data_IF_791633472350
#
_entry.id   IF_791633472350
#
_cell.length_a   1.000
_cell.length_b   1.000
_cell.length_c   1.000
_cell.angle_alpha   90.00
_cell.angle_beta   90.00
_cell.angle_gamma   90.00
#
_symmetry.space_group_name_H-M   'P 1'
#
loop_
_entity.id
_entity.type
_entity.pdbx_description
1 polymer ?
#
# COMPACT_ATOMS: atom_id res chain seq x y z
N UNK A 1 31.18 -27.80 22.25
CA UNK A 1 30.15 -26.97 21.80
C UNK A 1 28.77 -26.01 22.46
N UNK A 2 28.94 -26.58 23.63
CA UNK A 2 27.47 -25.85 24.36
C UNK A 2 28.49 -24.58 24.64
N UNK A 3 29.55 -24.43 25.01
CA UNK A 3 30.18 -23.33 25.49
C UNK A 3 30.37 -22.24 24.53
N UNK A 4 30.65 -22.87 23.52
CA UNK A 4 30.53 -21.77 22.14
C UNK A 4 29.12 -21.46 21.79
N UNK A 5 27.88 -22.03 21.60
CA UNK A 5 26.72 -21.56 21.80
C UNK A 5 26.74 -21.01 23.14
N UNK A 6 26.83 -21.06 24.19
CA UNK A 6 27.25 -20.07 25.60
C UNK A 6 27.56 -18.55 25.14
N UNK A 7 29.22 -18.55 24.31
CA UNK A 7 29.45 -17.64 24.11
C UNK A 7 28.64 -16.60 22.69
N UNK A 8 28.19 -17.32 21.64
CA UNK A 8 27.20 -16.97 20.93
C UNK A 8 26.35 -16.11 21.50
N UNK A 9 25.37 -16.48 22.13
CA UNK A 9 24.55 -15.75 23.02
C UNK A 9 24.80 -14.50 23.94
N UNK A 10 25.91 -14.96 24.63
CA UNK A 10 26.52 -13.66 25.09
C UNK A 10 26.64 -12.50 24.55
N UNK A 11 27.38 -12.99 23.23
CA UNK A 11 27.70 -12.07 21.72
C UNK A 11 26.21 -11.58 21.83
N UNK A 12 25.26 -12.11 21.23
CA UNK A 12 23.81 -11.35 20.86
C UNK A 12 23.72 -10.77 22.07
N UNK A 13 23.23 -11.14 23.41
CA UNK A 13 22.66 -10.45 24.63
C UNK A 13 23.37 -9.22 24.35
N UNK A 14 24.90 -8.83 24.57
CA UNK A 14 25.29 -7.50 24.47
C UNK A 14 25.18 -6.65 23.33
N UNK A 15 25.14 -7.09 21.92
CA UNK A 15 24.70 -6.67 20.79
C UNK A 15 22.91 -6.16 21.13
N UNK A 16 22.13 -6.95 21.52
CA UNK A 16 20.50 -6.50 21.88
C UNK A 16 20.90 -5.21 22.80
N UNK A 17 21.61 -5.52 23.90
CA UNK A 17 21.47 -4.37 25.05
C UNK A 17 22.17 -3.00 24.38
N UNK A 18 22.61 -3.20 23.29
CA UNK A 18 23.49 -1.73 22.93
C UNK A 18 22.60 -1.76 21.65
N UNK A 19 21.20 -2.05 21.67
CA UNK A 19 20.61 -2.04 20.04
C UNK A 19 21.25 -1.79 18.69
N UNK A 20 21.73 -2.90 18.67
CA UNK A 20 22.83 -3.55 17.52
C UNK A 20 22.46 -5.30 17.37
N UNK A 21 21.77 -5.28 15.61
CA UNK A 21 21.39 -6.61 15.64
C UNK A 21 22.71 -7.13 15.73
N UNK A 22 22.30 -8.68 16.54
CA UNK A 22 23.40 -9.45 16.78
C UNK A 22 23.92 -10.25 15.76
N UNK A 23 25.33 -10.92 15.71
CA UNK A 23 25.65 -11.72 14.21
C UNK A 23 24.59 -12.86 14.30
N UNK A 24 24.57 -13.64 13.44
CA UNK A 24 23.77 -15.23 12.97
C UNK A 24 24.47 -16.16 14.20
N UNK A 25 23.88 -16.88 14.96
CA UNK A 25 23.71 -17.92 15.74
C UNK A 25 24.39 -19.51 15.15
N UNK A 26 25.47 -19.25 14.36
CA UNK A 26 25.94 -20.42 13.74
C UNK A 26 25.71 -21.53 14.81
N UNK A 27 26.50 -21.27 15.86
CA UNK A 27 26.85 -22.29 17.02
C UNK A 27 25.78 -22.92 17.50
N UNK A 28 24.64 -22.42 17.59
CA UNK A 28 23.20 -22.99 18.01
C UNK A 28 22.88 -24.31 16.53
N UNK A 29 23.00 -24.14 15.25
CA UNK A 29 22.74 -25.06 14.16
C UNK A 29 23.69 -25.67 14.65
N UNK A 30 25.27 -25.68 14.79
CA UNK A 30 26.01 -27.11 14.86
C UNK A 30 25.86 -27.85 16.23
N UNK A 31 25.52 -26.95 17.85
CA UNK A 31 24.96 -27.55 18.66
C UNK A 31 23.53 -28.59 18.26
N UNK A 32 22.88 -28.26 17.42
CA UNK A 32 21.21 -28.79 17.09
C UNK A 32 21.64 -30.40 16.45
N UNK A 33 22.61 -30.24 15.24
CA UNK A 33 23.19 -31.15 14.69
C UNK A 33 23.77 -32.00 15.33
N UNK A 34 24.83 -31.89 16.10
CA UNK A 34 25.06 -32.88 17.44
C UNK A 34 24.49 -32.91 18.46
N UNK A 35 23.72 -32.81 18.94
CA UNK A 35 22.68 -33.24 19.75
C UNK A 35 21.54 -34.28 19.09
N UNK A 36 21.31 -34.16 17.97
CA UNK A 36 20.96 -35.09 16.94
C UNK A 36 21.29 -36.74 17.02
N UNK A 37 22.60 -36.90 17.50
CA UNK A 37 23.15 -38.08 17.45
C UNK A 37 22.90 -38.65 19.00
N UNK A 38 23.08 -37.69 19.58
CA UNK A 38 22.92 -38.25 21.34
C UNK A 38 21.37 -38.84 21.49
N UNK A 39 21.13 -40.28 22.36
CA UNK A 39 19.83 -40.42 22.68
C UNK A 39 19.27 -39.22 23.55
N UNK A 40 18.24 -39.93 24.11
CA UNK A 40 16.97 -39.18 24.83
C UNK A 40 17.49 -39.62 26.38
N UNK A 41 17.45 -38.36 26.90
CA UNK A 41 16.55 -37.10 26.90
C UNK A 41 17.93 -36.26 26.44
N UNK A 42 19.21 -36.27 26.30
CA UNK A 42 20.23 -35.36 26.12
C UNK A 42 20.08 -34.65 24.62
N UNK A 43 19.41 -35.41 23.54
CA UNK A 43 19.20 -34.68 22.86
C UNK A 43 17.68 -33.54 22.78
N UNK A 44 16.90 -34.00 23.51
CA UNK A 44 15.53 -32.81 23.91
C UNK A 44 16.03 -32.03 24.12
N UNK A 45 17.29 -31.96 25.66
CA UNK A 45 17.55 -31.03 26.38
C UNK A 45 18.43 -30.17 25.66
N UNK A 46 19.49 -30.41 24.78
CA UNK A 46 20.26 -29.39 24.19
C UNK A 46 19.13 -28.82 22.63
N UNK A 47 18.34 -29.65 21.89
CA UNK A 47 17.64 -29.07 21.28
C UNK A 47 16.22 -27.85 21.60
N UNK A 48 15.57 -28.02 22.85
CA UNK A 48 15.20 -26.99 23.84
C UNK A 48 16.05 -26.05 23.91
N UNK A 49 17.31 -26.02 24.22
CA UNK A 49 18.23 -24.98 24.93
C UNK A 49 18.39 -24.15 23.75
N UNK A 50 18.80 -24.82 22.43
CA UNK A 50 18.80 -23.89 21.11
C UNK A 50 17.50 -23.19 20.69
N UNK A 51 16.64 -24.04 20.82
CA UNK A 51 15.30 -23.63 20.87
C UNK A 51 15.04 -21.83 21.41
N UNK A 52 15.01 -21.79 22.63
CA UNK A 52 14.91 -20.89 23.48
C UNK A 52 15.90 -20.27 23.51
N UNK A 53 17.06 -20.11 23.87
CA UNK A 53 18.29 -19.58 22.92
C UNK A 53 18.20 -18.63 22.05
N UNK A 54 17.63 -19.39 20.91
CA UNK A 54 17.32 -18.69 19.40
C UNK A 54 15.90 -17.77 19.74
N UNK A 55 15.00 -18.63 20.07
CA UNK A 55 14.01 -17.46 20.49
C UNK A 55 13.98 -15.93 21.40
N UNK A 56 14.84 -16.21 22.26
CA UNK A 56 15.25 -14.79 22.68
C UNK A 56 16.14 -13.64 22.25
N UNK A 57 16.87 -14.51 21.27
CA UNK A 57 17.38 -13.53 20.64
C UNK A 57 16.09 -13.29 19.39
N UNK A 58 15.74 -13.92 18.79
CA UNK A 58 15.03 -13.38 17.80
C UNK A 58 13.42 -12.21 18.37
N UNK A 59 13.45 -12.37 19.63
CA UNK A 59 12.39 -11.41 20.23
C UNK A 59 13.04 -10.43 20.28
N UNK A 60 14.35 -10.15 20.85
CA UNK A 60 14.85 -9.08 21.42
C UNK A 60 16.05 -8.24 19.78
N UNK A 61 16.02 -9.13 18.22
CA UNK A 61 15.81 -8.61 17.33
C UNK A 61 14.53 -7.90 16.82
N UNK A 62 13.50 -8.74 17.09
CA UNK A 62 12.17 -7.84 16.71
C UNK A 62 11.60 -6.48 17.84
N UNK A 63 12.65 -6.40 18.88
CA UNK A 63 12.38 -5.36 19.09
C UNK A 63 13.01 -4.20 19.07
N UNK A 64 14.27 -4.40 18.46
CA UNK A 64 15.20 -3.27 17.71
C UNK A 64 14.23 -3.19 16.21
N UNK A 65 13.57 -3.58 15.39
CA UNK A 65 13.09 -3.38 14.44
C UNK A 65 11.82 -2.59 14.39
N UNK A 66 11.15 -2.87 15.54
CA UNK A 66 9.79 -2.28 15.87
C UNK A 66 10.46 -0.73 16.73
N UNK A 67 11.72 -0.70 17.26
CA UNK A 67 11.74 0.25 17.59
C UNK A 67 12.32 1.67 16.36
N UNK A 68 13.56 0.87 15.43
CA UNK A 68 13.84 1.44 14.39
C UNK A 68 12.58 1.65 13.44
N UNK A 69 11.58 1.24 13.41
CA UNK A 69 11.01 1.04 12.34
C UNK A 69 10.04 2.42 12.97
N UNK A 70 9.41 2.73 14.31
CA UNK A 70 8.72 3.69 14.31
C UNK A 70 9.60 5.02 14.57
N UNK A 71 10.98 5.19 14.92
CA UNK A 71 11.95 6.18 14.78
C UNK A 71 11.55 6.85 13.14
N UNK A 72 12.12 6.01 12.20
CA UNK A 72 12.21 6.38 11.18
C UNK A 72 10.83 6.64 10.18
N UNK A 73 10.19 5.79 10.31
CA UNK A 73 8.77 6.04 9.21
C UNK A 73 7.45 6.56 10.62
N UNK A 74 7.21 6.29 11.41
CA UNK A 74 6.33 6.67 12.57
C UNK A 74 5.63 8.06 12.12
N UNK A 75 6.07 9.11 12.75
CA UNK A 75 5.79 10.08 12.59
C UNK A 75 5.66 10.98 10.82
N UNK A 76 6.33 10.43 10.29
CA UNK A 76 6.83 11.52 8.78
C UNK A 76 5.71 10.20 8.18
N UNK A 77 5.32 9.73 8.24
CA UNK A 77 4.14 8.67 7.47
C UNK A 77 2.75 9.44 8.26
N UNK A 78 2.38 9.62 9.19
CA UNK A 78 1.28 9.86 9.99
C UNK A 78 1.20 11.68 9.00
N UNK A 79 1.98 12.11 9.56
CA UNK A 79 1.97 13.73 9.16
C UNK A 79 1.41 14.00 7.67
N UNK A 80 2.07 13.12 7.02
CA UNK A 80 1.93 12.71 5.66
C UNK A 80 0.50 12.35 4.93
N UNK A 81 -0.01 11.50 5.85
CA UNK A 81 -1.50 10.70 5.16
C UNK A 81 -2.38 10.93 5.99
N UNK A 82 -1.88 10.68 7.33
CA UNK A 82 -3.49 10.48 8.21
C UNK A 82 -4.38 11.64 8.03
N UNK A 83 -5.43 11.10 8.25
CA UNK A 83 -6.72 11.92 8.26
C UNK A 83 -6.95 13.07 7.07
N UNK A 84 -6.17 12.48 5.71
CA UNK A 84 -6.60 13.67 4.59
C UNK A 84 -6.88 12.53 3.73
N UNK A 85 -7.54 13.20 2.47
CA UNK A 85 -8.19 12.54 1.58
C UNK A 85 -7.11 11.96 0.45
N UNK A 86 -7.05 10.94 -0.01
CA UNK A 86 -7.63 9.56 -0.36
C UNK A 86 -7.72 8.85 1.09
N UNK A 87 -6.78 9.02 1.83
CA UNK A 87 -6.83 7.91 3.12
C UNK A 87 -8.32 7.91 3.99
N UNK A 88 -8.48 9.35 4.42
CA UNK A 88 -10.01 9.29 4.80
C UNK A 88 -10.95 10.23 3.47
N UNK A 89 -12.23 9.44 2.77
CA UNK A 89 -13.20 9.89 2.28
C UNK A 89 -13.53 10.88 2.52
N UNK A 90 -14.13 11.18 3.77
CA UNK A 90 -14.51 12.63 3.94
C UNK A 90 -14.08 13.61 3.89
N UNK A 91 -12.53 14.00 4.20
CA UNK A 91 -11.50 14.78 4.31
C UNK A 91 -11.84 16.12 3.59
N UNK A 92 -11.63 17.28 3.72
CA UNK A 92 -11.67 18.72 3.54
C UNK A 92 -10.25 18.74 2.40
N UNK A 93 -9.16 17.95 3.87
CA UNK A 93 -7.32 18.27 3.62
C UNK A 93 -7.16 16.68 2.64
N UNK A 94 -6.36 17.35 1.68
CA UNK A 94 -5.53 16.54 0.88
C UNK A 94 -4.50 16.33 1.24
N UNK A 95 -4.18 15.09 0.93
CA UNK A 95 -2.46 14.42 0.56
C UNK A 95 -2.08 15.08 -0.27
N UNK A 96 -0.65 16.03 0.04
CA UNK A 96 -0.06 16.35 -1.15
C UNK A 96 0.79 15.80 -1.80
N UNK A 97 0.97 15.45 -3.18
CA UNK A 97 1.30 14.79 -3.63
C UNK A 97 2.93 13.98 -4.19
N UNK A 98 3.91 15.01 -3.17
CA UNK A 98 4.98 15.09 -2.84
C UNK A 98 5.29 14.11 -1.65
N UNK A 99 4.16 14.29 -0.48
CA UNK A 99 4.11 13.52 0.75
C UNK A 99 3.59 12.47 0.23
N UNK A 100 2.75 12.41 -0.59
CA UNK A 100 2.25 10.86 -1.16
C UNK A 100 3.45 9.58 -1.86
N UNK A 101 3.46 10.42 -2.44
CA UNK A 101 5.63 9.92 -2.94
C UNK A 101 6.56 9.73 -2.02
N UNK A 102 6.81 10.35 -1.23
CA UNK A 102 7.71 10.00 -0.18
C UNK A 102 7.68 8.81 0.92
N UNK A 103 6.13 8.95 0.95
CA UNK A 103 5.73 7.80 1.65
C UNK A 103 5.66 6.44 0.69
N UNK A 104 5.14 6.35 -0.33
CA UNK A 104 4.70 5.27 -1.12
C UNK A 104 5.49 4.94 -2.46
N UNK A 105 6.15 5.65 -3.07
CA UNK A 105 7.26 5.95 -4.33
C UNK A 105 8.31 4.70 -3.93
N UNK A 106 9.03 4.08 -4.95
CA UNK A 106 10.08 3.33 -4.82
C UNK A 106 11.30 4.25 -4.67
N UNK A 107 12.27 3.95 -3.14
CA UNK A 107 12.71 4.61 -2.53
C UNK A 107 12.25 6.18 -1.59
N UNK A 108 10.79 5.27 -1.47
CA UNK A 108 9.99 6.43 -0.54
C UNK A 108 10.13 5.84 0.89
N UNK A 109 9.88 6.00 2.05
CA UNK A 109 10.53 5.94 3.67
C UNK A 109 9.72 4.72 4.00
N UNK A 110 8.74 4.00 3.43
CA UNK A 110 8.03 2.86 3.47
C UNK A 110 8.74 1.46 2.73
N UNK A 111 9.38 2.07 1.43
CA UNK A 111 9.79 1.04 0.49
C UNK A 111 11.41 1.16 0.75
N UNK A 112 12.36 2.15 1.75
CA UNK A 112 13.76 2.46 2.07
C UNK A 112 13.77 1.26 2.71
N UNK A 113 13.06 2.16 3.96
CA UNK A 113 13.16 0.87 5.59
C UNK A 113 12.51 -0.68 4.98
N UNK A 114 11.73 -0.73 4.32
CA UNK A 114 11.89 -2.49 4.04
C UNK A 114 12.73 -3.27 3.42
N UNK A 115 13.25 -2.58 2.48
CA UNK A 115 14.53 -3.06 1.77
C UNK A 115 15.77 -3.08 2.31
N UNK A 116 16.26 -1.73 3.71
CA UNK A 116 17.15 -1.62 3.86
C UNK A 116 17.44 -2.57 5.07
N UNK A 117 15.98 -2.81 5.90
CA UNK A 117 15.97 -3.30 7.10
C UNK A 117 15.21 -4.49 7.51
N UNK A 118 13.90 -4.95 6.59
CA UNK A 118 13.00 -5.72 6.83
C UNK A 118 13.15 -6.79 5.70
N UNK A 119 14.07 -6.52 4.61
CA UNK A 119 13.60 -7.63 3.41
C UNK A 119 14.79 -8.86 3.86
N UNK A 120 15.51 -8.64 4.21
CA UNK A 120 16.80 -10.05 4.79
C UNK A 120 15.70 -10.84 5.96
N UNK A 121 14.92 -10.81 7.15
CA UNK A 121 13.92 -11.42 7.26
C UNK A 121 13.07 -11.64 6.87
N UNK A 122 12.27 -11.22 5.79
CA UNK A 122 10.90 -11.67 5.45
C UNK A 122 10.99 -12.33 3.86
N UNK A 123 10.08 -13.13 3.93
CA UNK A 123 9.58 -13.89 3.16
C UNK A 123 8.42 -13.64 2.24
N UNK A 124 9.20 -12.28 0.97
CA UNK A 124 7.85 -12.11 0.36
C UNK A 124 7.23 -13.05 -0.94
N UNK A 125 7.29 -13.66 -1.09
CA UNK A 125 6.86 -15.12 -2.19
C UNK A 125 5.98 -15.71 -1.78
N UNK A 126 5.41 -15.30 -0.53
CA UNK A 126 4.02 -15.73 -0.30
C UNK A 126 3.01 -14.93 -0.01
N UNK A 127 1.53 -14.51 0.30
CA UNK A 127 1.03 -13.88 0.46
C UNK A 127 -0.09 -14.24 1.45
N UNK A 128 -0.54 -13.69 2.74
CA UNK A 128 0.47 -12.71 3.52
C UNK A 128 1.93 -13.06 3.62
N UNK A 129 2.70 -11.78 3.79
CA UNK A 129 4.00 -11.45 3.58
C UNK A 129 4.11 -12.31 5.30
N UNK A 130 5.38 -13.11 5.46
CA UNK A 130 5.67 -13.59 6.90
C UNK A 130 7.10 -13.60 7.03
N UNK A 131 7.46 -13.19 8.42
CA UNK A 131 9.38 -13.66 8.70
C UNK A 131 9.54 -14.81 7.96
N UNK A 132 11.01 -14.69 8.29
CA UNK A 132 11.79 -16.52 7.44
C UNK A 132 11.96 -16.97 8.80
N UNK A 133 11.39 -18.49 8.97
CA UNK A 133 12.35 -19.51 9.65
C UNK A 133 13.63 -19.76 9.63
N UNK A 134 13.73 -19.93 10.60
CA UNK A 134 15.83 -20.56 10.68
C UNK A 134 15.34 -21.81 10.60
N UNK A 135 14.30 -22.23 11.48
CA UNK A 135 14.14 -23.69 11.97
C UNK A 135 12.77 -24.04 11.65
N UNK A 136 12.15 -25.06 11.65
CA UNK A 136 10.83 -25.32 11.29
C UNK A 136 10.04 -25.34 12.67
N UNK A 137 10.68 -25.64 14.16
CA UNK A 137 10.39 -25.67 15.47
C UNK A 137 10.55 -24.05 16.45
N UNK A 138 11.95 -23.06 15.56
CA UNK A 138 12.38 -22.40 16.21
C UNK A 138 11.24 -20.83 15.39
N UNK A 139 10.52 -20.05 16.51
CA UNK A 139 9.54 -19.40 15.87
C UNK A 139 11.08 -18.33 15.07
N UNK A 140 9.82 -17.56 14.64
CA UNK A 140 10.85 -16.62 13.72
C UNK A 140 10.95 -15.33 14.56
N UNK A 141 11.92 -14.30 13.70
CA UNK A 141 11.56 -13.28 14.30
C UNK A 141 10.27 -12.36 14.45
N UNK A 142 10.37 -11.89 15.96
CA UNK A 142 8.91 -11.46 16.38
C UNK A 142 8.94 -9.40 15.92
N UNK A 143 9.30 -9.66 15.13
CA UNK A 143 9.45 -8.11 13.86
C UNK A 143 8.12 -6.98 14.11
N UNK A 144 7.68 -5.98 13.53
CA UNK A 144 6.89 -5.14 13.38
C UNK A 144 5.73 -5.83 12.18
N UNK A 145 4.47 -5.46 12.38
CA UNK A 145 3.56 -5.71 11.51
C UNK A 145 4.26 -5.45 10.04
N UNK A 146 3.73 -6.93 8.97
CA UNK A 146 4.41 -6.46 7.77
C UNK A 146 2.94 -6.16 6.57
N UNK A 147 1.82 -5.98 7.19
CA UNK A 147 0.37 -5.68 6.33
C UNK A 147 0.65 -4.19 5.91
N UNK A 148 1.07 -3.13 6.64
CA UNK A 148 1.42 -1.89 6.07
C UNK A 148 2.35 -1.85 4.77
N UNK A 149 3.40 -2.55 4.86
CA UNK A 149 4.64 -2.49 3.91
C UNK A 149 4.16 -3.33 2.44
N UNK A 150 2.95 -4.85 2.92
CA UNK A 150 2.52 -5.63 1.87
C UNK A 150 1.78 -3.94 1.25
N UNK A 151 0.60 -3.41 1.92
CA UNK A 151 -0.06 -2.32 1.35
C UNK A 151 0.25 -1.48 0.59
N UNK A 152 1.61 -0.89 1.00
CA UNK A 152 2.13 -0.22 0.58
C UNK A 152 2.70 -0.22 -0.69
N UNK A 153 2.84 -1.76 -1.52
CA UNK A 153 3.46 -2.18 -2.30
C UNK A 153 2.20 -2.03 -3.37
N UNK A 154 1.51 -2.53 -2.69
CA UNK A 154 -0.05 -2.91 -3.63
C UNK A 154 -0.40 -1.32 -4.27
N UNK A 155 -0.29 -0.39 -3.18
CA UNK A 155 -0.59 0.87 -3.50
C UNK A 155 0.33 1.63 -4.27
N UNK A 156 1.70 1.06 -4.18
CA UNK A 156 2.78 1.70 -5.23
C UNK A 156 2.73 1.24 -6.86
N UNK A 157 1.92 0.00 -6.56
CA UNK A 157 2.02 -0.64 -8.11
C UNK A 157 0.83 -0.11 -8.81
N UNK A 158 -0.16 0.59 -8.30
CA UNK A 158 -1.52 1.43 -8.63
C UNK A 158 -1.06 2.92 -9.38
N UNK A 159 -0.03 3.56 -8.09
CA UNK A 159 -0.06 4.66 -8.58
C UNK A 159 1.61 5.29 -9.01
N UNK A 160 2.57 4.28 -9.17
CA UNK A 160 3.79 4.38 -9.81
C UNK A 160 4.49 3.50 -10.79
N UNK A 161 3.21 3.22 -11.67
CA UNK A 161 3.29 1.81 -12.55
C UNK A 161 5.04 1.54 -13.22
N UNK A 162 5.89 2.87 -13.51
CA UNK A 162 6.74 2.56 -14.27
C UNK A 162 7.96 1.91 -13.20
N UNK A 163 8.67 1.16 -13.31
CA UNK A 163 9.79 0.86 -11.94
C UNK A 163 10.44 1.95 -11.71
N UNK A 164 10.73 1.91 -10.53
CA UNK A 164 11.49 2.82 -10.09
C UNK A 164 11.39 4.22 -10.13
N UNK A 165 9.83 4.44 -10.29
CA UNK A 165 8.63 5.57 -10.64
C UNK A 165 8.77 6.50 -8.93
N UNK A 166 9.32 7.52 -8.99
CA UNK A 166 9.60 8.95 -7.76
C UNK A 166 7.99 9.73 -7.92
N UNK A 167 7.38 9.67 -9.38
CA UNK A 167 6.21 10.82 -9.51
C UNK A 167 4.98 9.41 -9.33
N UNK A 168 4.00 10.10 -9.27
CA UNK A 168 2.88 9.44 -9.82
C UNK A 168 2.71 9.73 -11.13
N UNK A 169 1.93 9.05 -11.85
CA UNK A 169 1.61 8.45 -13.13
C UNK A 169 0.27 7.59 -13.15
N UNK A 170 -0.63 7.70 -12.94
CA UNK A 170 -1.65 6.87 -13.11
C UNK A 170 -2.38 6.90 -14.12
N UNK A 171 -2.93 5.91 -14.82
CA UNK A 171 -3.23 5.75 -16.63
C UNK A 171 -4.80 4.95 -16.16
N UNK A 172 -5.86 6.16 -16.27
CA UNK A 172 -7.53 5.34 -16.23
C UNK A 172 -7.76 5.91 -17.80
N UNK A 173 -9.10 4.84 -18.54
CA UNK A 173 -9.30 4.73 -19.62
C UNK A 173 -11.07 5.22 -18.89
N UNK A 174 -11.79 5.75 -19.61
CA UNK A 174 -12.97 5.83 -19.34
C UNK A 174 -13.88 5.62 -20.61
N UNK A 175 -14.76 5.15 -20.55
CA UNK A 175 -15.82 5.23 -21.93
C UNK A 175 -17.53 5.92 -21.34
N UNK A 176 -17.93 6.35 -21.85
CA UNK A 176 -19.30 6.73 -22.07
C UNK A 176 -20.17 5.63 -22.23
N UNK A 177 -20.71 4.55 -21.20
CA UNK A 177 -21.62 3.40 -21.61
C UNK A 177 -23.19 3.46 -22.07
N UNK A 178 -23.41 4.87 -21.27
CA UNK A 178 -24.94 4.70 -21.42
C UNK A 178 -25.03 6.72 -21.26
N UNK A 179 -25.99 7.33 -21.94
CA UNK A 179 -26.06 8.59 -22.05
C UNK A 179 -28.16 9.11 -21.93
N UNK A 180 -28.65 9.40 -20.95
CA UNK A 180 -29.70 9.65 -21.46
C UNK A 180 -30.22 10.58 -22.60
N UNK A 181 -31.14 10.16 -23.53
CA UNK A 181 -31.23 11.39 -24.41
C UNK A 181 -31.48 12.93 -24.18
N UNK A 182 -32.07 13.06 -23.10
CA UNK A 182 -31.97 14.30 -22.49
C UNK A 182 -30.87 15.41 -22.41
N UNK A 183 -29.44 14.06 -22.15
CA UNK A 183 -28.25 14.71 -22.33
C UNK A 183 -27.87 15.05 -23.52
N UNK A 184 -27.69 16.00 -24.34
CA UNK A 184 -26.89 16.23 -26.08
C UNK A 184 -25.97 15.91 -25.71
N UNK A 185 -24.72 16.15 -24.75
CA UNK A 185 -23.18 16.67 -24.84
C UNK A 185 -23.34 16.17 -23.33
N UNK A 186 -22.02 15.26 -23.26
CA UNK A 186 -21.40 14.93 -21.82
C UNK A 186 -19.71 15.53 -22.23
N UNK A 187 -19.51 16.38 -21.57
CA UNK A 187 -18.52 17.10 -21.15
C UNK A 187 -17.18 16.47 -20.59
N UNK A 188 -16.06 15.90 -20.66
CA UNK A 188 -15.38 15.34 -19.40
C UNK A 188 -14.11 16.07 -19.39
N UNK A 189 -13.91 16.85 -18.38
CA UNK A 189 -12.11 17.26 -18.44
C UNK A 189 -11.32 16.49 -17.21
N UNK A 190 -10.26 16.14 -16.81
CA UNK A 190 -9.20 15.51 -16.54
C UNK A 190 -8.03 16.13 -16.25
N UNK A 191 -8.09 17.24 -15.67
CA UNK A 191 -6.59 17.67 -15.69
C UNK A 191 -6.05 18.27 -16.99
N UNK A 192 -7.14 18.74 -17.57
CA UNK A 192 -6.50 19.18 -19.65
C UNK A 192 -6.78 18.14 -20.58
N UNK A 193 -7.01 17.29 -19.89
CA UNK A 193 -7.54 15.96 -20.93
C UNK A 193 -9.02 16.03 -21.08
N UNK A 194 -9.33 16.14 -22.16
CA UNK A 194 -10.76 16.45 -22.02
C UNK A 194 -11.75 15.41 -23.21
N UNK A 195 -12.59 14.99 -23.37
CA UNK A 195 -13.81 14.26 -24.10
C UNK A 195 -15.02 15.20 -24.31
N UNK A 196 -15.66 15.46 -24.96
CA UNK A 196 -16.65 15.61 -25.75
C UNK A 196 -17.27 14.49 -26.30
N UNK A 197 -18.45 13.98 -25.88
CA UNK A 197 -19.58 12.90 -26.15
C UNK A 197 -20.80 13.19 -26.46
N UNK A 198 -21.46 12.97 -27.57
CA UNK A 198 -22.82 13.01 -28.34
C UNK A 198 -23.56 12.26 -29.04
N UNK A 199 -23.42 11.08 -28.26
CA UNK A 199 -24.47 9.88 -28.79
C UNK A 199 -23.99 9.39 -29.65
N UNK A 200 -22.41 9.26 -29.78
CA UNK A 200 -21.10 9.00 -31.14
C UNK A 200 -20.86 7.77 -30.84
N UNK A 201 -20.12 6.78 -31.59
CA UNK A 201 -19.19 6.13 -30.91
C UNK A 201 -18.73 6.00 -30.00
N UNK A 202 -18.58 4.73 -28.96
CA UNK A 202 -18.03 4.90 -27.46
C UNK A 202 -16.78 4.71 -27.75
N UNK A 203 -16.31 5.45 -27.28
CA UNK A 203 -14.56 5.93 -27.86
C UNK A 203 -14.19 6.05 -25.86
N UNK A 204 -12.67 5.37 -25.58
CA UNK A 204 -12.06 5.38 -24.23
C UNK A 204 -11.21 7.00 -24.39
N UNK A 205 -11.49 7.41 -23.08
CA UNK A 205 -11.03 8.99 -23.60
C UNK A 205 -9.64 8.44 -22.40
N UNK A 206 -8.52 8.46 -23.03
CA UNK A 206 -7.16 8.25 -21.77
C UNK A 206 -7.32 8.81 -20.87
N UNK A 207 -6.87 8.63 -19.71
CA UNK A 207 -6.21 9.72 -18.56
C UNK A 207 -5.28 9.47 -18.04
N UNK A 208 -3.86 9.92 -17.66
CA UNK A 208 -3.10 10.06 -16.86
C UNK A 208 -3.62 11.30 -15.76
N UNK A 209 -3.08 10.42 -14.71
CA UNK A 209 -3.05 11.86 -13.25
C UNK A 209 -2.18 11.69 -12.38
N UNK A 210 -1.37 12.92 -12.20
CA UNK A 210 -1.48 13.79 -12.59
C UNK A 210 -1.22 14.20 -14.17
N UNK A 211 -2.29 14.80 -15.00
CA UNK A 211 -2.38 15.51 -16.17
C UNK A 211 -0.87 16.69 -16.69
N UNK A 212 -1.49 17.23 -17.65
CA UNK A 212 -0.86 18.29 -17.78
C UNK A 212 -0.53 19.82 -16.98
N UNK A 213 -2.06 19.99 -16.65
CA UNK A 213 -2.32 21.27 -15.75
C UNK A 213 -1.71 20.99 -14.30
N UNK A 214 -1.03 19.64 -14.42
CA UNK A 214 -0.24 19.21 -12.61
C UNK A 214 -1.37 18.94 -11.56
N UNK A 215 -2.26 18.41 -11.80
CA UNK A 215 -3.64 17.35 -11.32
C UNK A 215 -4.05 18.48 -10.32
N UNK A 216 -4.99 19.64 -10.98
CA UNK A 216 -5.48 21.02 -9.97
C UNK A 216 -6.69 20.60 -10.30
N UNK A 217 -7.27 20.13 -11.08
CA UNK A 217 -8.95 19.72 -11.43
C UNK A 217 -10.04 19.00 -12.12
N UNK A 218 -10.74 18.27 -11.70
CA UNK A 218 -11.48 17.60 -12.82
C UNK A 218 -13.08 18.29 -12.72
N UNK A 219 -14.05 17.84 -14.03
CA UNK A 219 -14.94 18.39 -14.88
C UNK A 219 -15.84 17.31 -15.39
N UNK A 220 -17.13 16.85 -14.49
CA UNK A 220 -18.33 15.82 -16.07
C UNK A 220 -19.32 17.15 -16.09
N UNK A 221 -19.12 17.53 -17.28
CA UNK A 221 -20.63 18.23 -17.49
C UNK A 221 -21.88 18.16 -18.15
N UNK A 222 -22.96 17.67 -17.71
CA UNK A 222 -24.20 17.32 -18.99
C UNK A 222 -24.75 18.84 -19.43
N UNK A 223 -24.97 18.56 -20.96
CA UNK A 223 -25.59 19.43 -21.14
C UNK A 223 -26.96 19.29 -22.32
N UNK A 224 -27.47 19.72 -22.40
CA UNK A 224 -28.40 21.64 -21.94
C UNK A 224 -28.40 21.24 -20.41
N UNK A 225 -27.47 22.41 -19.49
CA UNK A 225 -27.75 22.59 -18.33
C UNK A 225 -28.97 23.21 -17.90
N UNK A 226 -29.56 22.02 -17.03
CA UNK A 226 -30.87 22.32 -16.58
C UNK A 226 -30.33 23.15 -14.90
N UNK A 227 -29.28 23.35 -14.02
CA UNK A 227 -28.97 23.79 -12.84
C UNK A 227 -27.74 23.34 -13.16
N UNK A 228 -26.83 25.12 -12.83
CA UNK A 228 -25.69 24.86 -12.81
C UNK A 228 -24.74 23.89 -11.59
N UNK A 229 -25.40 23.70 -10.77
CA UNK A 229 -25.04 23.26 -9.82
C UNK A 229 -25.08 21.29 -9.92
N UNK A 230 -26.10 20.81 -10.72
CA UNK A 230 -26.52 20.08 -10.94
C UNK A 230 -26.24 19.29 -12.20
N UNK A 231 -26.10 19.97 -13.16
CA UNK A 231 -25.25 19.96 -14.50
C UNK A 231 -24.00 19.32 -14.45
N UNK A 232 -23.01 19.82 -13.44
CA UNK A 232 -21.89 20.30 -13.28
C UNK A 232 -21.32 19.33 -12.25
N UNK A 233 -20.28 18.00 -12.09
CA UNK A 233 -19.49 17.65 -11.22
C UNK A 233 -18.15 18.00 -10.93
N UNK A 234 -17.94 19.56 -10.28
CA UNK A 234 -16.59 19.45 -10.39
C UNK A 234 -15.94 19.36 -8.48
N UNK A 235 -14.20 19.34 -9.13
CA UNK A 235 -13.33 18.96 -7.82
C UNK A 235 -11.94 19.30 -8.57
N UNK A 236 -11.35 19.86 -7.28
CA UNK A 236 -10.43 21.27 -7.13
C UNK A 236 -9.29 20.20 -6.36
N UNK A 237 -7.88 20.20 -6.51
CA UNK A 237 -6.77 19.90 -6.17
C UNK A 237 -6.48 18.40 -6.17
N UNK A 238 -5.37 18.09 -5.58
CA UNK A 238 -4.22 16.88 -6.20
C UNK A 238 -5.33 15.43 -6.43
N UNK A 239 -6.30 15.73 -5.88
CA UNK A 239 -7.03 14.01 -6.00
C UNK A 239 -8.38 14.49 -6.58
N UNK A 240 -8.31 15.83 -7.47
CA UNK A 240 -9.56 15.94 -7.81
C UNK A 240 -10.55 15.13 -8.97
N UNK A 241 -9.47 14.37 -9.64
CA UNK A 241 -10.33 13.00 -10.42
C UNK A 241 -10.74 12.06 -9.05
N UNK A 242 -10.10 11.54 -8.43
CA UNK A 242 -10.97 10.61 -7.20
C UNK A 242 -12.13 11.30 -6.82
N UNK A 243 -11.92 12.69 -7.21
CA UNK A 243 -13.13 12.91 -5.98
C UNK A 243 -14.18 13.14 -7.07
N UNK A 244 -13.88 13.21 -8.18
CA UNK A 244 -15.27 13.78 -9.11
C UNK A 244 -15.59 12.63 -9.38
N UNK A 245 -15.30 11.44 -9.86
CA UNK A 245 -15.69 9.83 -10.18
C UNK A 245 -16.08 9.21 -8.78
N UNK A 246 -15.85 9.43 -7.76
CA UNK A 246 -16.64 8.90 -6.14
C UNK A 246 -17.86 10.07 -6.04
N UNK A 247 -18.05 11.20 -7.02
CA UNK A 247 -19.29 11.66 -7.11
C UNK A 247 -20.71 10.85 -7.46
N UNK A 248 -20.12 9.96 -8.36
CA UNK A 248 -21.01 8.98 -9.08
C UNK A 248 -21.42 7.92 -7.73
N UNK A 249 -22.42 6.90 -8.15
CA UNK A 249 -22.71 5.64 -7.72
C UNK A 249 -21.54 4.68 -8.37
N UNK A 250 -21.48 4.36 -7.48
CA UNK A 250 -20.38 3.27 -8.17
C UNK A 250 -20.90 1.52 -8.02
N UNK A 251 -20.60 1.64 -9.03
CA UNK A 251 -21.69 -0.51 -9.33
C UNK A 251 -20.05 -0.85 -9.72
N UNK A 252 -19.68 -2.37 -9.09
CA UNK A 252 -18.57 -3.10 -9.40
C UNK A 252 -19.23 -3.73 -10.56
N UNK A 253 -17.47 -3.93 -11.67
CA UNK A 253 -18.53 -4.81 -12.52
C UNK A 253 -18.09 -6.12 -12.66
N UNK A 254 -17.92 -7.01 -14.01
CA UNK A 254 -17.61 -8.55 -13.46
C UNK A 254 -16.22 -8.46 -13.44
N UNK A 255 -15.35 -8.06 -14.10
CA UNK A 255 -13.87 -7.91 -14.40
C UNK A 255 -13.60 -6.74 -12.63
N UNK A 256 -12.20 -7.05 -12.17
CA UNK A 256 -12.07 -6.28 -10.96
C UNK A 256 -11.08 -5.22 -11.29
N UNK A 257 -10.88 -5.29 -12.73
CA UNK A 257 -10.15 -4.11 -13.34
C UNK A 257 -10.96 -2.50 -13.52
N UNK A 258 -12.31 -3.11 -13.49
CA UNK A 258 -13.84 -2.41 -14.06
C UNK A 258 -14.12 -2.07 -13.29
N UNK A 259 -15.21 -0.30 -12.92
CA UNK A 259 -16.38 -0.56 -12.23
C UNK A 259 -17.05 0.57 -13.22
N UNK A 260 -18.36 0.62 -13.37
CA UNK A 260 -19.37 1.48 -13.60
C UNK A 260 -20.11 2.71 -12.45
N UNK A 261 -18.98 4.14 -13.20
CA UNK A 261 -19.53 5.44 -12.35
C UNK A 261 -20.97 5.65 -12.97
N UNK A 262 -22.50 5.34 -12.08
CA UNK A 262 -23.19 5.86 -12.30
C UNK A 262 -24.04 7.95 -11.67
N UNK A 263 -24.27 8.44 -12.53
CA UNK A 263 -24.18 9.87 -12.88
C UNK A 263 -25.60 10.10 -12.75
N UNK A 264 -26.38 11.16 -11.95
CA UNK A 264 -27.60 11.70 -12.09
C UNK A 264 -27.39 13.23 -12.11
N UNK A 265 -27.97 13.58 -13.55
CA UNK A 265 -27.88 15.36 -13.40
C UNK A 265 -29.67 15.53 -13.65
N UNK A 266 -30.12 15.72 -13.00
CA UNK A 266 -31.44 16.36 -12.51
C UNK A 266 -32.44 15.35 -12.97
N UNK A 267 -32.45 14.05 -12.58
CA UNK A 267 -32.87 12.42 -13.31
C UNK A 267 -32.57 12.02 -14.52
N UNK A 268 -31.75 12.96 -14.95
CA UNK A 268 -31.00 12.20 -16.61
C UNK A 268 -29.61 11.70 -16.14
N UNK A 269 -29.56 10.11 -16.58
CA UNK A 269 -28.46 9.25 -16.07
C UNK A 269 -27.19 9.53 -17.21
N UNK A 270 -26.21 9.21 -16.80
CA UNK A 270 -25.26 8.79 -17.58
C UNK A 270 -24.56 7.92 -16.92
N UNK A 271 -23.41 6.89 -17.42
CA UNK A 271 -23.02 5.85 -16.58
C UNK A 271 -21.60 5.46 -17.18
N UNK A 272 -20.25 5.92 -16.94
CA UNK A 272 -19.18 5.86 -17.30
C UNK A 272 -19.05 4.23 -16.79
N UNK A 273 -18.13 3.72 -18.18
CA UNK A 273 -17.52 2.11 -17.54
C UNK A 273 -15.87 3.02 -17.25
N UNK A 274 -15.15 2.89 -16.21
CA UNK A 274 -14.14 2.55 -15.95
C UNK A 274 -13.07 1.90 -15.64
N UNK A 275 -11.79 1.85 -16.67
CA UNK A 275 -10.91 1.06 -16.82
C UNK A 275 -9.72 1.28 -15.90
N UNK A 276 -9.39 1.29 -14.82
CA UNK A 276 -8.37 1.06 -13.86
C UNK A 276 -7.05 0.34 -14.47
N UNK A 277 -6.93 -0.51 -15.35
CA UNK A 277 -5.96 -1.12 -15.56
C UNK A 277 -5.30 -2.08 -14.52
N UNK A 278 -6.05 -2.50 -13.51
CA UNK A 278 -5.16 -2.70 -12.50
C UNK A 278 -6.52 -3.63 -11.74
N UNK A 279 -5.92 -4.68 -11.44
CA UNK A 279 -7.26 -5.13 -10.23
C UNK A 279 -7.57 -4.50 -9.08
N UNK A 280 -6.49 -3.97 -7.90
CA UNK A 280 -6.88 -2.89 -7.20
C UNK A 280 -6.94 -1.89 -7.43
N UNK A 281 -8.25 -0.62 -7.18
CA UNK A 281 -8.53 0.73 -7.44
C UNK A 281 -8.72 1.30 -6.14
N UNK A 282 -8.67 2.68 -6.51
CA UNK A 282 -8.77 3.55 -5.20
C UNK A 282 -10.24 3.40 -5.03
N UNK A 283 -10.82 3.02 -5.78
CA UNK A 283 -12.44 3.76 -5.42
C UNK A 283 -13.39 2.40 -4.84
N UNK A 284 -13.38 1.20 -5.62
CA UNK A 284 -14.53 0.20 -5.03
C UNK A 284 -13.34 -0.96 -4.29
N UNK A 285 -12.10 -1.10 -4.48
CA UNK A 285 -11.31 -2.68 -3.82
C UNK A 285 -10.79 -1.80 -2.51
N UNK A 286 -11.18 -0.71 -1.91
CA UNK A 286 -10.46 -0.68 -0.21
C UNK A 286 -8.81 -0.12 -0.28
N UNK A 287 -8.37 0.10 -1.50
CA UNK A 287 -6.89 0.01 -1.47
C UNK A 287 -6.15 1.00 -0.77
N UNK A 288 -6.78 2.26 -0.50
CA UNK A 288 -6.25 3.73 -0.03
C UNK A 288 -6.88 3.54 1.69
N UNK A 289 -8.36 2.96 0.91
CA UNK A 289 -8.99 2.73 3.06
C UNK A 289 -8.63 2.11 3.88
N UNK A 290 -8.44 2.93 4.79
CA UNK A 290 -7.83 1.55 6.26
C UNK A 290 -6.58 0.98 6.03
N UNK A 291 -5.73 2.04 5.39
CA UNK A 291 -4.44 1.84 5.51
C UNK A 291 -4.10 2.54 6.73
N UNK A 292 -2.67 2.14 7.42
CA UNK A 292 -2.72 2.71 9.04
C UNK A 292 -0.76 2.74 8.26
N UNK A 293 -0.13 4.36 9.05
CA UNK A 293 1.37 3.81 9.22
C UNK A 293 1.42 2.95 10.09
N UNK A 294 3.02 2.37 9.70
CA UNK A 294 3.46 1.23 11.14
C UNK A 294 3.59 2.12 12.31
N UNK A 295 4.00 1.57 13.12
CA UNK A 295 4.21 1.95 14.61
C UNK A 295 2.84 2.96 15.38
N UNK A 296 1.90 2.55 14.77
CA UNK A 296 0.47 3.05 15.44
C UNK A 296 0.21 1.66 16.52
N UNK A 297 0.80 1.88 17.55
CA UNK A 297 0.07 1.33 18.89
C UNK A 297 -1.19 1.17 19.21
N UNK A 298 -2.05 0.17 18.21
CA UNK A 298 -3.56 0.06 19.15
C UNK A 298 -3.24 0.38 20.87
#
# INVERSE_FOLDING_TARGET
>A
MVNAYYTSLMVASNALETRNLPPPLEAGAQLRMEAAKLPAPLKEVLADLVIQGTRDVNKGIGDILIAQMNAVIGESCRSAIDGKYPFTPTSKQDVDMEDFARVFASGGVLDDFFQQVLAPHVDTTISPWRYKLTAPDVPPVAGPSLVPFQRAREIREVFFRDPGAKKIAWKVDLKVVELDPEIVELTMDFDGQSQRYVHGPVIPLKVTWPGPRGGQGAEITANPRVRPETSSLIANGPWAMMRVIAKGKLDNSASPSHFVAEYDFDGRKAKLDVNTGSQANPWTTGLLQGFQCPGRSG
#
